data_IF_498929075585
#
_entry.id   IF_498929075585
#
_cell.length_a   1.000
_cell.length_b   1.000
_cell.length_c   1.000
_cell.angle_alpha   90.00
_cell.angle_beta   90.00
_cell.angle_gamma   90.00
#
_symmetry.space_group_name_H-M   'P 1'
#
loop_
_entity.id
_entity.type
_entity.pdbx_description
1 polymer ?
#
# COMPACT_ATOMS: atom_id res chain seq x y z
N UNK A 1 2.84 -9.74 1.47
CA UNK A 1 1.36 -10.26 1.83
C UNK A 1 0.50 -9.87 0.62
N UNK A 2 -0.63 -10.96 0.41
CA UNK A 2 -1.28 -10.41 -0.57
C UNK A 2 -2.82 -10.13 0.17
N UNK A 3 -3.59 -8.66 -0.64
CA UNK A 3 -4.56 -8.06 -0.05
C UNK A 3 -5.80 -9.37 0.00
N UNK A 4 -5.63 -10.35 -1.39
CA UNK A 4 -6.70 -11.58 -1.22
C UNK A 4 -8.80 -10.60 -0.86
N UNK A 5 -8.49 -9.50 -1.29
CA UNK A 5 -9.63 -8.55 -0.62
C UNK A 5 -9.82 -7.45 -1.65
N UNK A 6 -10.66 -7.33 -1.96
CA UNK A 6 -11.04 -5.53 -3.15
C UNK A 6 -10.28 -4.72 -2.47
N UNK A 7 -9.61 -3.61 -3.15
CA UNK A 7 -9.10 -2.87 -2.33
C UNK A 7 -10.07 -1.53 -2.02
N UNK A 8 -11.02 -1.56 -2.31
CA UNK A 8 -11.93 -0.69 -1.84
C UNK A 8 -12.16 -1.38 -0.10
N UNK A 9 -12.74 -2.65 0.16
CA UNK A 9 -13.32 -3.34 1.02
C UNK A 9 -11.51 -3.26 2.33
N UNK A 10 -10.87 -3.64 1.75
CA UNK A 10 -8.97 -3.52 2.23
C UNK A 10 -9.18 -2.26 3.17
N UNK A 11 -9.48 -1.04 2.32
CA UNK A 11 -9.19 0.22 3.06
C UNK A 11 -10.16 0.84 3.83
N UNK A 12 -11.71 0.20 3.35
CA UNK A 12 -12.56 0.07 4.62
C UNK A 12 -12.23 -0.33 6.06
N UNK A 13 -11.81 -1.71 5.85
CA UNK A 13 -11.39 -2.47 7.15
C UNK A 13 -9.93 -1.42 7.64
N UNK A 14 -9.35 -1.18 7.00
CA UNK A 14 -8.05 -0.10 7.42
C UNK A 14 -8.63 1.29 8.18
N UNK A 15 -9.03 1.89 7.94
CA UNK A 15 -9.84 3.01 8.17
C UNK A 15 -10.59 2.64 9.71
N UNK A 16 -11.29 0.96 9.41
CA UNK A 16 -11.81 1.15 10.94
C UNK A 16 -10.75 0.74 12.23
N UNK A 17 -9.47 0.46 11.62
CA UNK A 17 -8.70 0.09 12.48
C UNK A 17 -7.11 1.19 12.94
N UNK A 18 -7.78 2.51 12.35
CA UNK A 18 -6.86 3.75 12.68
C UNK A 18 -5.82 4.21 11.34
N UNK A 19 -5.69 3.55 9.71
CA UNK A 19 -5.32 4.04 8.88
C UNK A 19 -6.45 4.80 8.23
N UNK A 20 -5.89 6.41 8.78
CA UNK A 20 -6.34 7.33 7.83
C UNK A 20 -6.47 7.41 6.23
N UNK A 21 -5.36 7.03 6.07
CA UNK A 21 -5.14 7.04 4.73
C UNK A 21 -4.44 5.72 4.27
N UNK A 22 -4.57 5.53 2.75
CA UNK A 22 -4.24 4.27 2.24
C UNK A 22 -4.21 4.31 0.26
N UNK A 23 -3.23 3.72 -0.36
CA UNK A 23 -3.22 3.52 -1.87
C UNK A 23 -3.05 2.28 -1.92
N UNK A 24 -3.52 1.67 -2.90
CA UNK A 24 -3.36 0.18 -3.44
C UNK A 24 -3.99 0.16 -4.84
N UNK A 25 -3.71 -1.42 -5.32
CA UNK A 25 -4.23 -1.48 -6.77
C UNK A 25 -5.21 -2.81 -6.22
N UNK A 26 -6.47 -3.26 -7.13
CA UNK A 26 -7.35 -4.03 -6.44
C UNK A 26 -6.26 -5.55 -7.65
N UNK A 27 -7.07 -6.57 -6.57
CA UNK A 27 -7.06 -7.87 -7.04
C UNK A 27 -7.83 -8.07 -8.34
N UNK A 28 -6.55 -8.78 -8.89
CA UNK A 28 -7.12 -9.73 -10.63
C UNK A 28 -7.74 -10.82 -9.86
N UNK A 29 -9.24 -11.31 -9.29
CA UNK A 29 -9.49 -12.44 -8.96
C UNK A 29 -9.28 -12.75 -7.78
N UNK A 30 -8.63 -13.80 -7.05
CA UNK A 30 -8.21 -14.30 -6.32
C UNK A 30 -6.66 -14.36 -6.27
N UNK A 31 -5.95 -13.13 -7.19
CA UNK A 31 -4.46 -13.15 -6.97
C UNK A 31 -4.50 -11.71 -6.92
N UNK A 32 -2.98 -11.11 -6.30
CA UNK A 32 -2.69 -9.93 -6.09
C UNK A 32 -3.27 -9.14 -5.59
N UNK A 33 -3.52 -7.96 -5.90
CA UNK A 33 -3.53 -6.72 -4.65
C UNK A 33 -2.56 -6.02 -3.97
N UNK A 34 -2.14 -4.76 -3.89
CA UNK A 34 -1.21 -4.18 -3.15
C UNK A 34 -1.81 -3.64 -2.26
N UNK A 35 -1.91 -3.08 -0.69
CA UNK A 35 -2.16 -1.64 -0.36
C UNK A 35 -1.15 -1.49 0.87
N UNK A 36 -0.81 0.07 0.57
CA UNK A 36 -0.02 0.66 1.69
C UNK A 36 -1.18 1.37 2.08
N UNK A 37 -0.65 1.27 3.68
CA UNK A 37 -1.92 2.38 4.79
C UNK A 37 -1.20 3.01 5.63
N UNK A 38 -1.56 4.40 6.20
CA UNK A 38 -0.95 4.89 7.18
C UNK A 38 -1.59 5.70 7.94
N UNK A 39 -1.53 5.86 8.86
CA UNK A 39 -2.40 7.15 9.71
C UNK A 39 -1.90 8.88 9.46
N UNK A 40 -2.56 9.72 10.32
CA UNK A 40 -2.44 10.94 10.31
C UNK A 40 -0.69 11.32 10.58
N UNK A 41 -0.43 10.72 11.43
CA UNK A 41 1.24 10.72 12.08
C UNK A 41 1.95 10.91 10.88
N UNK A 42 1.78 10.44 10.06
CA UNK A 42 2.92 10.12 8.90
C UNK A 42 1.83 10.48 7.82
N UNK A 43 2.66 11.79 6.91
CA UNK A 43 2.72 12.52 5.82
C UNK A 43 3.37 11.42 4.43
N UNK A 44 2.86 10.75 3.77
CA UNK A 44 3.16 10.25 2.59
C UNK A 44 2.89 10.83 1.73
N UNK A 45 3.94 10.56 0.53
CA UNK A 45 3.68 10.91 -0.75
C UNK A 45 3.86 9.93 -1.89
N UNK A 46 3.03 9.30 -2.49
CA UNK A 46 2.85 8.68 -3.22
C UNK A 46 3.54 8.74 -5.21
N UNK A 47 4.96 8.55 -5.28
CA UNK A 47 5.68 8.82 -6.30
C UNK A 47 5.21 7.91 -7.21
N UNK A 48 5.17 6.74 -7.42
CA UNK A 48 4.89 6.34 -8.09
C UNK A 48 4.17 4.63 -8.05
N UNK A 49 3.07 4.06 -8.71
CA UNK A 49 2.47 2.90 -8.42
C UNK A 49 2.07 1.83 -9.52
N UNK A 50 2.27 0.56 -9.78
CA UNK A 50 1.47 -0.37 -10.54
C UNK A 50 1.22 -1.73 -9.77
N UNK A 51 0.20 -2.66 -10.39
CA UNK A 51 0.20 -3.88 -9.87
C UNK A 51 1.09 -4.34 -8.78
N UNK A 52 2.26 -4.05 -8.89
CA UNK A 52 3.67 -5.13 -8.50
C UNK A 52 4.41 -4.19 -7.34
N UNK A 53 3.87 -2.80 -7.42
CA UNK A 53 4.88 -1.93 -6.13
C UNK A 53 3.60 -0.49 -5.89
N UNK A 54 4.13 -0.29 -4.53
CA UNK A 54 3.45 1.10 -4.78
C UNK A 54 5.39 1.73 -3.77
N UNK A 55 5.22 3.15 -4.48
CA UNK A 55 6.88 3.80 -3.96
C UNK A 55 5.84 5.25 -3.67
N UNK A 56 6.59 5.51 -1.90
CA UNK A 56 6.31 6.65 -1.75
C UNK A 56 7.16 7.43 -0.59
N UNK A 57 7.38 8.49 -0.67
CA UNK A 57 8.34 9.25 0.11
C UNK A 57 7.45 9.26 1.69
N UNK A 58 8.35 9.32 2.82
CA UNK A 58 7.39 9.37 3.97
C UNK A 58 8.42 10.35 4.79
N UNK A 59 7.40 11.27 5.60
CA UNK A 59 7.96 12.00 6.61
C UNK A 59 7.26 11.90 7.58
N UNK A 60 7.71 11.89 8.93
CA UNK A 60 7.02 11.68 10.39
C UNK A 60 6.98 12.82 11.23
N UNK A 61 5.47 13.60 11.19
CA UNK A 61 5.18 14.20 11.95
C UNK A 61 6.41 14.90 13.14
N UNK A 62 7.15 13.77 13.79
CA UNK A 62 7.87 13.75 15.08
C UNK A 62 9.24 13.92 14.51
N UNK A 63 9.33 13.44 13.23
CA UNK A 63 10.95 13.58 12.30
C UNK A 63 11.30 14.51 11.47
N UNK A 64 11.77 15.28 11.34
CA UNK A 64 11.74 16.26 9.46
C UNK A 64 12.63 15.13 8.52
N UNK A 65 12.99 14.02 8.89
CA UNK A 65 14.02 13.21 8.24
C UNK A 65 13.30 12.56 6.86
N UNK A 66 13.19 12.83 5.93
CA UNK A 66 12.46 11.63 4.96
C UNK A 66 13.15 10.99 4.45
N UNK A 67 12.09 9.80 4.17
CA UNK A 67 12.53 8.39 4.27
C UNK A 67 11.64 7.67 2.36
N UNK A 68 12.05 6.62 1.92
CA UNK A 68 11.22 6.21 1.10
C UNK A 68 11.15 4.72 1.84
N UNK A 69 9.60 4.73 1.56
CA UNK A 69 8.97 3.12 1.50
C UNK A 69 8.32 2.63 -0.16
N UNK A 70 8.73 1.61 -0.21
CA UNK A 70 8.12 0.72 -1.37
C UNK A 70 8.15 -0.48 -1.05
N UNK A 71 6.67 -0.52 -1.40
CA UNK A 71 6.51 -2.18 -0.64
C UNK A 71 6.01 -2.74 -2.10
N UNK A 72 6.49 -3.98 -2.64
CA UNK A 72 6.91 -5.13 -3.66
C UNK A 72 5.49 -6.34 -3.21
N UNK A 73 5.68 -6.73 -4.65
CA UNK A 73 4.69 -7.78 -4.71
C UNK A 73 4.50 -8.27 -6.05
N UNK A 74 5.53 -9.60 -6.20
CA UNK A 74 6.13 -10.11 -7.23
C UNK A 74 5.08 -10.80 -8.04
N UNK A 75 5.24 -11.06 -9.25
CA UNK A 75 4.71 -12.08 -10.22
C UNK A 75 4.43 -13.42 -9.73
N UNK A 76 3.63 -14.02 -9.15
CA UNK A 76 3.49 -15.78 -9.05
C UNK A 76 3.70 -16.51 -9.71
N UNK A 77 3.43 -16.14 -11.00
CA UNK A 77 3.98 -16.88 -12.33
C UNK A 77 5.53 -17.72 -12.39
N UNK A 78 5.38 -18.00 -11.33
CA UNK A 78 6.63 -19.34 -11.37
C UNK A 78 6.62 -19.99 -12.78
N UNK A 79 7.51 -19.69 -14.14
CA UNK A 79 7.75 -20.27 -14.96
C UNK A 79 7.23 -22.11 -15.43
N UNK A 80 6.20 -22.59 -15.68
CA UNK A 80 6.28 -23.40 -16.01
C UNK A 80 4.72 -23.85 -17.24
#
# INVERSE_FOLDING_TARGET
METKVRCLRAKEILRSKGFTNSEGTDSAGRSGGLIMAWNDEVEMEVKDNNPNFIDGRVVLRSSAVPWRLTGFYGFPETVR
#
